data_IF_613019505101
#
_entry.id   IF_613019505101
#
_cell.length_a   1.000
_cell.length_b   1.000
_cell.length_c   1.000
_cell.angle_alpha   90.00
_cell.angle_beta   90.00
_cell.angle_gamma   90.00
#
_symmetry.space_group_name_H-M   'P 1'
#
loop_
_entity.id
_entity.type
_entity.pdbx_description
1 polymer ?
#
# COMPACT_ATOMS: atom_id res chain seq x y z
N UNK A 1 21.54 6.37 15.70
CA UNK A 1 21.13 7.40 16.88
C UNK A 1 20.05 6.88 16.87
N UNK A 2 19.04 7.73 17.80
CA UNK A 2 17.61 8.06 17.95
C UNK A 2 17.34 9.59 17.66
N UNK A 3 18.27 10.42 16.38
CA UNK A 3 18.47 11.62 16.31
C UNK A 3 17.52 12.05 14.83
N UNK A 4 17.03 12.96 14.22
CA UNK A 4 16.50 13.34 13.46
C UNK A 4 16.46 13.00 12.06
N UNK A 5 17.76 12.13 11.58
CA UNK A 5 18.36 11.94 10.65
C UNK A 5 18.10 10.12 10.43
N UNK A 6 17.33 9.54 11.92
CA UNK A 6 17.05 8.08 12.13
C UNK A 6 15.61 8.07 11.69
N UNK A 7 14.44 9.01 11.88
CA UNK A 7 13.45 9.41 11.47
C UNK A 7 13.48 9.71 10.30
N UNK A 8 14.21 10.22 9.60
CA UNK A 8 13.84 10.86 8.11
C UNK A 8 14.59 9.58 7.32
N UNK A 9 15.34 8.65 7.85
CA UNK A 9 15.60 7.80 7.26
C UNK A 9 14.55 6.53 7.35
N UNK A 10 14.02 6.61 8.42
CA UNK A 10 12.69 5.48 8.56
C UNK A 10 11.46 5.96 7.94
N UNK A 11 11.18 7.04 7.45
CA UNK A 11 10.14 7.65 6.79
C UNK A 11 10.75 7.45 4.98
N UNK A 12 12.10 7.38 4.65
CA UNK A 12 12.47 7.31 3.33
C UNK A 12 12.37 5.72 3.03
N UNK A 13 12.96 5.16 3.77
CA UNK A 13 13.11 3.42 3.51
C UNK A 13 11.44 2.90 3.51
N UNK A 14 10.43 3.47 4.23
CA UNK A 14 9.18 3.06 3.94
C UNK A 14 8.47 3.23 2.60
N UNK A 15 8.90 4.69 2.33
CA UNK A 15 8.62 5.39 0.95
C UNK A 15 9.25 4.96 -0.25
N UNK A 16 10.61 4.09 -0.05
CA UNK A 16 10.65 3.33 -0.95
C UNK A 16 10.15 2.38 -1.34
N UNK A 17 10.12 1.32 -0.30
CA UNK A 17 9.45 0.29 -0.01
C UNK A 17 7.84 0.13 -0.69
N UNK A 18 7.38 1.38 -0.50
CA UNK A 18 5.79 1.23 -1.11
C UNK A 18 5.81 1.90 -2.62
N UNK A 19 6.95 2.76 -2.61
CA UNK A 19 7.43 2.83 -4.55
C UNK A 19 7.61 1.70 -4.82
N UNK A 20 8.64 0.37 -3.91
CA UNK A 20 9.18 -0.50 -5.12
C UNK A 20 7.62 -1.42 -5.47
N UNK A 21 6.66 -1.47 -4.07
CA UNK A 21 5.77 -2.07 -4.21
C UNK A 21 4.88 -1.98 -5.22
N UNK A 22 4.80 -0.52 -5.77
CA UNK A 22 3.60 -0.43 -6.93
C UNK A 22 4.22 -0.55 -7.59
N UNK A 23 5.87 -0.20 -8.20
CA UNK A 23 6.50 -0.47 -9.53
C UNK A 23 6.14 -1.92 -10.20
N UNK A 24 6.41 -3.06 -8.95
CA UNK A 24 6.10 -4.31 -9.05
C UNK A 24 4.92 -4.69 -9.55
N UNK A 25 4.06 -4.26 -8.79
CA UNK A 25 2.66 -4.90 -8.72
C UNK A 25 1.88 -3.83 -9.99
N UNK A 26 1.60 -2.83 -10.17
CA UNK A 26 0.95 -1.91 -11.22
C UNK A 26 0.87 -2.93 -12.32
N UNK A 27 2.18 -2.80 -12.91
CA UNK A 27 2.29 -3.31 -14.68
C UNK A 27 1.77 -5.17 -14.34
N UNK A 28 2.21 -5.48 -13.47
CA UNK A 28 1.75 -7.17 -13.18
C UNK A 28 -0.20 -7.33 -13.18
N UNK A 29 -0.50 -6.86 -12.08
CA UNK A 29 -1.79 -6.33 -12.38
C UNK A 29 -2.66 -5.92 -13.69
N UNK A 30 -2.31 -5.34 -14.55
CA UNK A 30 -2.61 -4.66 -15.50
C UNK A 30 -2.34 -5.81 -16.51
N UNK A 31 -1.84 -6.34 -16.50
CA UNK A 31 -1.29 -7.65 -17.70
C UNK A 31 -2.36 -8.85 -17.22
N UNK A 32 -2.70 -9.38 -16.15
CA UNK A 32 -3.70 -10.37 -15.76
C UNK A 32 -5.09 -9.42 -15.75
N UNK A 33 -5.18 -8.14 -15.58
CA UNK A 33 -6.45 -7.81 -16.08
C UNK A 33 -7.14 -7.57 -17.32
N UNK A 34 -6.18 -7.41 -18.39
CA UNK A 34 -6.23 -7.98 -19.85
C UNK A 34 -6.10 -9.21 -20.40
N UNK A 35 -5.51 -10.39 -19.52
CA UNK A 35 -5.61 -11.48 -19.72
C UNK A 35 -7.77 -11.77 -19.38
N UNK A 36 -7.78 -10.98 -18.28
CA UNK A 36 -9.47 -11.63 -17.79
C UNK A 36 -9.98 -11.18 -18.76
N UNK A 37 -9.73 -9.77 -19.11
CA UNK A 37 -11.05 -8.79 -20.68
C UNK A 37 -10.86 -10.06 -21.17
N UNK A 38 -9.79 -10.25 -21.89
CA UNK A 38 -9.73 -11.27 -23.00
C UNK A 38 -10.19 -12.79 -22.99
N UNK A 39 -10.02 -13.00 -21.93
CA UNK A 39 -11.04 -14.61 -21.95
C UNK A 39 -11.98 -14.40 -21.49
N UNK A 40 -12.73 -13.19 -20.83
CA UNK A 40 -14.16 -12.88 -21.27
C UNK A 40 -14.89 -12.00 -22.04
N UNK A 41 -14.10 -12.25 -22.85
CA UNK A 41 -14.68 -11.40 -24.38
C UNK A 41 -15.10 -10.12 -24.22
N UNK A 42 -14.77 -9.15 -22.82
CA UNK A 42 -14.98 -8.07 -22.82
C UNK A 42 -15.01 -7.31 -23.49
N UNK A 43 -15.58 -6.02 -24.33
CA UNK A 43 -15.45 -4.86 -25.00
C UNK A 43 -14.81 -4.07 -24.16
N UNK A 44 -14.34 -2.99 -24.58
CA UNK A 44 -13.50 -1.42 -23.30
C UNK A 44 -14.60 -1.01 -22.68
N UNK A 45 -15.96 -0.83 -23.24
CA UNK A 45 -16.87 -0.56 -22.65
C UNK A 45 -17.09 -1.27 -21.20
N UNK A 46 -17.50 -2.29 -20.86
CA UNK A 46 -17.43 -3.35 -20.58
C UNK A 46 -16.36 -3.59 -19.69
N UNK A 47 -14.92 -3.57 -19.78
CA UNK A 47 -14.08 -3.82 -18.76
C UNK A 47 -13.84 -2.47 -17.86
N UNK A 48 -14.41 -1.19 -18.52
CA UNK A 48 -14.12 -0.64 -17.27
C UNK A 48 -15.53 -0.71 -16.35
N UNK A 49 -16.09 -1.49 -16.49
CA UNK A 49 -17.35 -1.87 -15.48
C UNK A 49 -16.98 -2.68 -14.77
N UNK A 50 -16.53 -4.05 -15.50
CA UNK A 50 -16.49 -5.14 -14.97
C UNK A 50 -15.25 -5.30 -14.21
N UNK A 51 -14.19 -4.59 -14.16
CA UNK A 51 -12.47 -4.75 -13.90
C UNK A 51 -13.15 -3.96 -12.46
N UNK A 52 -13.78 -2.80 -12.17
CA UNK A 52 -14.11 -2.30 -10.97
C UNK A 52 -14.27 -2.86 -9.75
N UNK A 53 -14.57 -4.27 -9.43
CA UNK A 53 -14.24 -4.52 -8.21
C UNK A 53 -12.79 -5.08 -8.18
N UNK A 54 -12.26 -5.35 -8.66
CA UNK A 54 -11.01 -6.26 -8.70
C UNK A 54 -10.16 -4.70 -8.04
N UNK A 55 -10.70 -3.55 -8.08
CA UNK A 55 -9.67 -2.73 -7.33
C UNK A 55 -10.54 -1.80 -6.70
N UNK A 56 -11.72 -1.94 -6.45
CA UNK A 56 -12.76 -1.23 -5.10
C UNK A 56 -13.71 -1.94 -5.14
N UNK A 57 -13.73 -2.66 -3.83
CA UNK A 57 -14.36 -3.44 -2.76
C UNK A 57 -14.70 -3.02 -1.50
N UNK A 58 -15.26 -3.20 -0.39
CA UNK A 58 -15.88 -3.06 0.46
C UNK A 58 -14.18 -3.78 1.07
N UNK A 59 -13.58 -4.27 1.40
CA UNK A 59 -12.11 -5.22 1.72
C UNK A 59 -11.38 -4.18 1.42
N UNK A 60 -11.16 -3.60 0.29
CA UNK A 60 -10.09 -2.83 -0.26
C UNK A 60 -10.25 -1.44 0.15
N UNK A 61 -11.58 -0.88 0.27
CA UNK A 61 -12.12 0.33 1.00
C UNK A 61 -11.62 0.10 2.53
N UNK A 62 -11.16 -1.07 3.48
CA UNK A 62 -11.09 -1.11 4.73
C UNK A 62 -9.55 -0.85 4.66
N UNK A 63 -8.61 -1.43 3.94
CA UNK A 63 -6.96 -1.58 3.41
C UNK A 63 -6.78 -0.12 3.54
N UNK A 64 -7.67 0.88 2.12
CA UNK A 64 -7.42 2.21 2.11
C UNK A 64 -7.31 2.75 3.17
N UNK A 65 -8.56 3.01 4.08
CA UNK A 65 -8.48 3.87 5.40
C UNK A 65 -7.92 3.31 6.13
N UNK A 66 -7.44 2.37 6.58
CA UNK A 66 -6.35 1.78 7.75
C UNK A 66 -5.28 2.87 7.15
N UNK A 67 -4.74 2.38 5.81
CA UNK A 67 -3.08 2.95 5.62
C UNK A 67 -3.37 4.65 5.57
N UNK A 68 -4.90 5.58 5.15
CA UNK A 68 -5.06 6.76 5.36
C UNK A 68 -4.68 7.14 6.62
N UNK A 69 -5.12 6.28 7.70
CA UNK A 69 -5.04 6.17 9.19
C UNK A 69 -3.61 6.16 9.33
N UNK A 70 -3.17 5.00 9.38
CA UNK A 70 -1.41 4.98 9.17
C UNK A 70 -0.37 6.10 8.96
N UNK A 71 -1.04 6.40 7.81
CA UNK A 71 -0.13 7.67 6.97
C UNK A 71 -0.58 9.16 7.77
N UNK A 72 -1.52 9.24 8.71
CA UNK A 72 -1.67 10.57 9.18
C UNK A 72 -1.07 10.33 10.38
N UNK A 73 -0.86 9.19 11.37
CA UNK A 73 -0.24 9.13 12.64
C UNK A 73 1.46 8.69 12.58
N UNK A 74 1.81 8.83 10.94
CA UNK A 74 3.39 8.72 10.83
C UNK A 74 3.61 10.33 10.60
N UNK A 75 2.51 10.87 10.04
CA UNK A 75 2.99 12.93 9.83
C UNK A 75 3.18 13.10 11.54
N UNK A 76 1.91 13.04 11.83
CA UNK A 76 2.29 13.12 13.91
C UNK A 76 3.71 12.84 13.90
N UNK A 77 3.63 11.55 14.53
CA UNK A 77 5.00 10.73 15.04
C UNK A 77 6.48 11.78 14.29
N UNK A 78 6.61 11.59 12.78
CA UNK A 78 7.73 12.37 12.29
C UNK A 78 8.34 13.58 12.85
N UNK A 79 6.97 14.88 12.61
CA UNK A 79 7.55 15.89 13.06
C UNK A 79 7.47 16.08 14.54
N UNK A 80 7.06 14.93 15.30
CA UNK A 80 7.35 14.96 16.73
C UNK A 80 8.73 14.68 16.96
N UNK A 81 8.86 13.96 16.36
CA UNK A 81 10.49 13.29 16.61
C UNK A 81 11.48 14.22 15.79
N UNK A 82 11.18 14.90 15.09
CA UNK A 82 11.81 15.64 14.29
C UNK A 82 12.59 16.87 15.29
N UNK A 83 11.05 17.57 16.28
CA UNK A 83 11.18 19.17 16.77
C UNK A 83 11.40 18.27 18.33
N UNK A 84 11.71 17.34 18.73
CA UNK A 84 12.14 17.01 19.52
C UNK A 84 13.64 17.25 20.34
N UNK A 85 13.41 17.79 21.42
CA UNK A 85 14.62 18.91 21.99
C UNK A 85 15.34 17.88 22.53
N UNK A 86 15.44 16.25 22.51
CA UNK A 86 16.56 15.53 22.95
C UNK A 86 16.04 14.14 22.09
N UNK A 87 17.11 13.35 21.86
CA UNK A 87 16.80 12.00 20.94
C UNK A 87 16.05 11.06 21.72
N UNK A 88 14.79 10.68 21.19
CA UNK A 88 13.51 9.79 21.84
C UNK A 88 13.51 8.49 21.01
N UNK A 89 14.14 7.74 21.81
CA UNK A 89 14.23 6.32 20.95
C UNK A 89 12.66 5.26 21.19
N UNK A 90 12.14 6.05 21.80
CA UNK A 90 10.47 5.24 21.92
C UNK A 90 9.46 5.55 20.81
N UNK A 91 9.72 7.40 20.08
CA UNK A 91 9.08 7.59 19.55
C UNK A 91 9.60 7.26 18.06
N UNK A 92 10.71 6.76 18.17
CA UNK A 92 11.33 5.82 17.21
C UNK A 92 10.76 5.15 16.44
N UNK A 93 10.98 3.94 17.43
CA UNK A 93 9.92 2.81 17.93
C UNK A 93 8.87 2.77 16.91
N UNK A 94 7.87 3.93 17.74
CA UNK A 94 6.79 3.94 17.29
C UNK A 94 6.41 4.28 15.77
N UNK A 95 7.50 4.82 15.46
CA UNK A 95 7.43 5.22 13.78
C UNK A 95 7.55 4.35 12.92
N UNK A 96 8.54 3.67 13.91
CA UNK A 96 9.29 2.53 12.39
C UNK A 96 8.23 1.27 12.25
N UNK A 97 7.34 0.99 13.59
CA UNK A 97 6.31 -0.13 13.78
C UNK A 97 5.08 0.47 12.89
N UNK A 98 4.52 1.70 12.66
CA UNK A 98 3.47 1.77 11.79
C UNK A 98 4.01 2.02 10.40
N UNK A 99 5.32 2.47 10.07
CA UNK A 99 5.86 2.41 8.79
C UNK A 99 5.67 0.83 8.22
N UNK A 100 6.35 0.26 8.82
CA UNK A 100 5.87 -1.55 8.98
C UNK A 100 4.97 -1.80 8.62
N UNK A 101 3.96 -1.82 9.27
CA UNK A 101 2.13 -1.71 9.57
C UNK A 101 1.43 -1.10 8.15
N UNK A 102 2.31 0.04 7.54
CA UNK A 102 1.96 0.42 6.25
C UNK A 102 1.76 0.18 5.38
N UNK A 103 3.31 -0.35 4.92
CA UNK A 103 3.96 -1.47 4.23
C UNK A 103 3.25 -2.95 4.05
N UNK A 104 2.91 -3.60 5.31
CA UNK A 104 2.14 -4.75 5.27
C UNK A 104 0.94 -4.97 4.81
N UNK A 105 0.21 -3.43 5.20
CA UNK A 105 -1.28 -3.45 4.77
C UNK A 105 -1.14 -3.63 3.30
N UNK A 106 -0.66 -2.20 2.68
CA UNK A 106 -0.65 -1.83 0.96
C UNK A 106 -0.06 -3.35 0.73
N UNK A 107 0.56 -4.53 1.16
CA UNK A 107 1.10 -5.87 0.28
C UNK A 107 -0.15 -6.55 0.81
N UNK A 108 -0.93 -6.22 1.65
CA UNK A 108 -1.82 -7.38 1.73
C UNK A 108 -3.17 -6.92 0.89
N UNK A 109 -3.34 -5.79 0.73
CA UNK A 109 -4.08 -5.13 -0.33
C UNK A 109 -3.81 -5.53 -1.65
N UNK A 110 -2.52 -5.57 -1.97
CA UNK A 110 -2.16 -5.99 -3.36
C UNK A 110 -2.18 -7.62 -3.14
N UNK A 111 -1.91 -8.17 -2.70
CA UNK A 111 -2.19 -9.90 -2.30
C UNK A 111 -3.68 -10.13 -2.81
N UNK A 112 -4.22 -9.41 -2.01
CA UNK A 112 -6.17 -9.25 -2.10
C UNK A 112 -6.53 -9.56 -3.77
N UNK A 113 -6.09 -8.11 -4.12
CA UNK A 113 -6.40 -7.95 -5.65
C UNK A 113 -5.81 -9.11 -6.37
N UNK A 114 -4.50 -9.31 -6.30
CA UNK A 114 -4.51 -10.21 -7.58
C UNK A 114 -5.12 -11.69 -7.04
N UNK A 115 -5.46 -12.25 -5.71
CA UNK A 115 -6.34 -13.40 -5.75
C UNK A 115 -7.34 -13.62 -6.38
N UNK A 116 -8.44 -12.70 -6.04
CA UNK A 116 -9.31 -11.93 -6.98
C UNK A 116 -9.61 -12.44 -8.79
N UNK A 117 -8.15 -11.79 -9.38
CA UNK A 117 -7.87 -11.64 -10.56
C UNK A 117 -7.57 -13.45 -10.86
N UNK A 118 -6.54 -14.61 -10.11
CA UNK A 118 -5.90 -15.37 -10.16
C UNK A 118 -7.48 -16.51 -9.96
N UNK A 119 -8.30 -16.06 -8.98
CA UNK A 119 -9.68 -16.86 -9.06
C UNK A 119 -10.48 -16.66 -10.36
N UNK A 120 -10.79 -15.69 -10.70
CA UNK A 120 -11.34 -15.19 -11.84
C UNK A 120 -10.94 -15.63 -13.16
N UNK A 121 -9.44 -15.64 -13.28
CA UNK A 121 -8.54 -16.61 -14.74
C UNK A 121 -8.81 -17.96 -14.78
N UNK A 122 -8.41 -18.50 -13.22
CA UNK A 122 -9.05 -19.63 -13.22
C UNK A 122 -10.17 -20.72 -13.60
N UNK A 123 -11.73 -19.46 -13.25
CA UNK A 123 -12.88 -20.26 -14.25
C UNK A 123 -12.93 -20.20 -15.98
#
# INVERSE_FOLDING_TARGET
MCGKADFEAVVDDAAGALRDLNLQNKPAFQEKLRQLKDKRGWSHDAFLKEAAPFVRDDKIAVYDQESERLLADISTLGQEGAEAPTPDCTLLGGLKTRMQTLVDTQTAKWTYMFQKLDTALAQ
#
